data_IF_304071011120
#
_entry.id   IF_304071011120
#
_cell.length_a   1.000
_cell.length_b   1.000
_cell.length_c   1.000
_cell.angle_alpha   90.00
_cell.angle_beta   90.00
_cell.angle_gamma   90.00
#
_symmetry.space_group_name_H-M   'P 1'
#
loop_
_entity.id
_entity.type
_entity.pdbx_description
1 polymer ?
#
# COMPACT_ATOMS: atom_id res chain seq x y z
N UNK A 1 -19.75 -12.32 -30.69
CA UNK A 1 -19.07 -10.21 -30.92
C UNK A 1 -18.24 -10.79 -29.30
N UNK A 2 -16.70 -10.51 -29.34
CA UNK A 2 -16.46 -10.49 -28.10
C UNK A 2 -16.84 -8.92 -27.40
N UNK A 3 -17.35 -8.98 -26.03
CA UNK A 3 -17.19 -7.47 -25.40
C UNK A 3 -16.33 -7.04 -25.15
N UNK A 4 -16.43 -5.77 -25.84
CA UNK A 4 -15.22 -4.74 -25.66
C UNK A 4 -14.71 -4.73 -24.10
N UNK A 5 -13.77 -4.60 -24.00
CA UNK A 5 -13.15 -4.74 -22.42
C UNK A 5 -13.11 -3.35 -21.82
N UNK A 6 -14.16 -2.69 -21.29
CA UNK A 6 -14.38 -1.20 -21.05
C UNK A 6 -13.10 -0.99 -20.00
N UNK A 7 -12.13 -0.14 -20.76
CA UNK A 7 -10.99 0.20 -19.75
C UNK A 7 -10.98 1.09 -18.90
N UNK A 8 -10.92 0.98 -18.07
CA UNK A 8 -11.71 2.02 -16.47
C UNK A 8 -9.75 2.43 -15.99
N UNK A 9 -9.56 3.49 -16.00
CA UNK A 9 -8.30 4.15 -15.89
C UNK A 9 -8.53 4.14 -14.44
N UNK A 10 -7.46 4.31 -13.79
CA UNK A 10 -7.54 3.63 -11.95
C UNK A 10 -7.63 5.40 -11.02
N UNK A 11 -8.52 5.41 -10.36
CA UNK A 11 -8.76 6.11 -9.55
C UNK A 11 -7.83 6.74 -9.20
N UNK A 12 -7.20 8.13 -9.16
CA UNK A 12 -6.05 8.81 -8.33
C UNK A 12 -6.29 9.73 -7.14
N UNK A 13 -7.66 10.01 -7.44
CA UNK A 13 -7.87 10.76 -6.14
C UNK A 13 -9.53 12.30 -6.54
N UNK A 14 -9.60 13.08 -6.20
CA UNK A 14 -10.80 14.12 -5.91
C UNK A 14 -11.14 14.29 -7.38
N UNK A 15 -10.40 14.37 -8.36
CA UNK A 15 -10.39 14.95 -9.43
C UNK A 15 -10.87 14.34 -10.99
N UNK A 16 -10.98 12.93 -10.92
CA UNK A 16 -11.15 11.35 -11.67
C UNK A 16 -12.32 11.27 -10.72
N UNK A 17 -12.83 11.42 -9.56
CA UNK A 17 -13.48 10.18 -9.17
C UNK A 17 -15.35 10.81 -9.66
N UNK A 18 -15.43 11.70 -10.01
CA UNK A 18 -16.82 11.58 -10.92
C UNK A 18 -17.22 10.75 -12.73
N UNK A 19 -15.77 10.70 -13.26
CA UNK A 19 -15.72 9.93 -14.23
C UNK A 19 -15.22 8.14 -13.88
N UNK A 20 -14.35 8.50 -13.31
CA UNK A 20 -14.48 6.91 -12.40
C UNK A 20 -15.54 6.53 -12.02
N UNK A 21 -16.28 6.81 -11.30
CA UNK A 21 -17.28 6.28 -10.52
C UNK A 21 -18.60 5.44 -11.41
N UNK A 22 -18.77 7.17 -12.82
CA UNK A 22 -19.93 6.50 -13.73
C UNK A 22 -19.17 5.62 -14.82
N UNK A 23 -18.10 5.77 -15.02
CA UNK A 23 -17.71 4.34 -16.08
C UNK A 23 -17.35 2.72 -14.83
N UNK A 24 -17.58 3.20 -13.64
CA UNK A 24 -17.49 1.83 -12.86
C UNK A 24 -18.52 1.38 -12.63
N UNK A 25 -19.48 2.17 -12.28
CA UNK A 25 -21.37 2.05 -12.28
C UNK A 25 -21.57 1.33 -13.81
N UNK A 26 -21.18 1.78 -14.95
CA UNK A 26 -21.77 1.25 -16.39
C UNK A 26 -20.53 -0.10 -16.27
N UNK A 27 -19.68 -0.64 -16.15
CA UNK A 27 -19.19 -2.05 -15.84
C UNK A 27 -19.94 -2.93 -15.16
N UNK A 28 -20.23 -2.23 -13.79
CA UNK A 28 -21.21 -3.10 -13.29
C UNK A 28 -22.55 -3.62 -13.55
N UNK A 29 -22.56 -2.74 -13.79
CA UNK A 29 -24.40 -2.41 -14.74
C UNK A 29 -24.22 -3.55 -16.21
N UNK A 30 -23.64 -3.54 -16.82
CA UNK A 30 -23.03 -4.28 -17.71
C UNK A 30 -22.82 -5.79 -17.17
N UNK A 31 -22.88 -6.29 -15.84
CA UNK A 31 -22.81 -7.61 -15.08
C UNK A 31 -23.80 -7.74 -14.91
N UNK A 32 -24.96 -6.91 -14.38
CA UNK A 32 -25.79 -6.83 -13.73
C UNK A 32 -25.19 -7.15 -12.04
N UNK A 33 -24.13 -6.28 -11.65
CA UNK A 33 -24.03 -5.99 -10.08
C UNK A 33 -23.76 -5.03 -9.76
N UNK A 34 -24.52 -3.78 -10.12
CA UNK A 34 -24.63 -2.54 -9.72
C UNK A 34 -25.26 -2.33 -8.31
N UNK A 35 -26.31 -3.87 -8.13
CA UNK A 35 -26.88 -3.34 -6.81
C UNK A 35 -26.05 -3.46 -5.53
N UNK A 36 -24.39 -4.38 -6.67
CA UNK A 36 -23.38 -4.65 -4.83
C UNK A 36 -22.74 -3.19 -4.18
N UNK A 37 -23.24 -2.51 -5.48
CA UNK A 37 -22.63 -0.67 -4.74
C UNK A 37 -23.84 -0.09 -4.28
N UNK A 38 -25.24 -0.22 -4.33
CA UNK A 38 -26.12 0.68 -3.99
C UNK A 38 -26.64 0.28 -2.73
N UNK A 39 -26.59 -1.17 -2.27
CA UNK A 39 -27.53 -1.69 -1.26
C UNK A 39 -26.33 -2.39 -0.41
N UNK A 40 -26.59 -1.97 1.13
CA UNK A 40 -25.69 -2.98 1.93
C UNK A 40 -26.17 -3.95 2.26
N UNK A 41 -25.43 -5.17 1.77
CA UNK A 41 -25.81 -6.47 1.94
C UNK A 41 -24.87 -6.95 3.30
N UNK A 42 -25.76 -7.62 4.44
CA UNK A 42 -25.34 -8.19 5.47
C UNK A 42 -24.67 -9.79 5.13
N UNK A 43 -23.70 -9.84 4.62
CA UNK A 43 -23.19 -10.81 4.38
C UNK A 43 -22.21 -11.20 3.45
N UNK A 44 -21.29 -12.12 2.92
CA UNK A 44 -20.26 -12.33 1.88
C UNK A 44 -20.61 -13.00 1.02
N UNK A 45 -21.60 -12.75 0.24
CA UNK A 45 -21.91 -13.16 -1.12
C UNK A 45 -20.78 -13.56 -1.98
N UNK A 46 -20.35 -14.66 -2.65
CA UNK A 46 -19.30 -14.93 -3.54
C UNK A 46 -19.20 -13.13 -4.75
N UNK A 47 -19.84 -12.80 -4.96
CA UNK A 47 -20.36 -11.62 -6.14
C UNK A 47 -19.91 -10.12 -4.98
N UNK A 48 -20.04 -9.91 -3.91
CA UNK A 48 -20.07 -8.90 -2.99
C UNK A 48 -18.32 -8.49 -3.32
N UNK A 49 -17.59 -9.94 -2.99
CA UNK A 49 -16.31 -10.48 -2.42
C UNK A 49 -15.62 -9.67 -3.78
N UNK A 50 -15.92 -9.75 -5.35
CA UNK A 50 -15.66 -10.11 -6.41
C UNK A 50 -16.12 -8.28 -6.91
N UNK A 51 -16.84 -7.70 -6.40
CA UNK A 51 -16.86 -6.15 -6.95
C UNK A 51 -15.88 -5.77 -5.71
N UNK A 52 -15.68 -6.21 -4.22
CA UNK A 52 -14.25 -5.78 -3.41
C UNK A 52 -13.31 -5.76 -4.59
N UNK A 53 -12.80 -6.82 -4.98
CA UNK A 53 -11.71 -6.96 -5.19
C UNK A 53 -11.86 -5.95 -6.74
N UNK A 54 -12.63 -5.78 -7.59
CA UNK A 54 -12.65 -4.74 -8.85
C UNK A 54 -12.49 -3.43 -8.31
N UNK A 55 -13.08 -3.20 -7.60
CA UNK A 55 -13.12 -1.61 -6.82
C UNK A 55 -11.62 -1.01 -6.67
N UNK A 56 -11.28 -2.13 -5.51
CA UNK A 56 -10.02 -1.93 -5.07
C UNK A 56 -8.62 -2.32 -5.98
N UNK A 57 -8.87 -3.25 -6.76
CA UNK A 57 -7.51 -2.86 -7.93
C UNK A 57 -7.94 -2.19 -9.18
N UNK A 58 -8.82 -1.25 -9.20
CA UNK A 58 -8.81 -0.19 -10.04
C UNK A 58 -8.40 1.19 -9.48
N UNK A 59 -8.39 1.23 -8.21
CA UNK A 59 -7.35 2.57 -7.57
C UNK A 59 -5.89 2.51 -7.75
N UNK A 60 -5.44 3.84 -7.44
CA UNK A 60 -3.93 3.85 -7.48
C UNK A 60 -3.59 3.50 -5.72
N UNK A 61 -2.30 2.77 -5.56
CA UNK A 61 -1.63 2.30 -4.29
C UNK A 61 -1.72 3.59 -3.17
N UNK A 62 -2.02 4.76 -3.65
CA UNK A 62 -2.29 5.98 -2.71
C UNK A 62 -3.69 5.51 -2.02
N UNK A 63 -4.79 5.83 -3.08
CA UNK A 63 -5.95 5.73 -2.41
C UNK A 63 -6.41 3.83 -1.57
N UNK A 64 -5.58 2.90 -2.22
CA UNK A 64 -5.51 1.79 -1.69
C UNK A 64 -5.27 2.08 0.07
N UNK A 65 -4.24 2.55 0.31
CA UNK A 65 -3.81 3.12 2.00
C UNK A 65 -4.99 3.50 2.24
N UNK A 66 -5.94 4.18 1.56
CA UNK A 66 -6.66 5.14 2.30
C UNK A 66 -8.09 4.09 2.90
N UNK A 67 -8.55 2.89 2.23
CA UNK A 67 -9.19 2.21 2.10
C UNK A 67 -8.93 1.00 3.66
N UNK A 68 -10.23 0.84 4.14
CA UNK A 68 -10.57 -0.65 5.01
C UNK A 68 -10.64 -1.60 4.16
N UNK A 69 -10.02 -2.59 4.31
CA UNK A 69 -10.39 -3.63 3.60
C UNK A 69 -10.54 -4.53 4.48
N UNK A 70 -11.33 -4.88 5.38
CA UNK A 70 -11.63 -6.05 6.28
C UNK A 70 -12.21 -6.76 5.49
N UNK A 71 -12.64 -8.21 6.14
CA UNK A 71 -13.79 -9.35 5.79
C UNK A 71 -15.67 -8.47 5.75
N UNK A 72 -15.47 -7.97 6.93
CA UNK A 72 -16.57 -7.08 7.37
C UNK A 72 -16.74 -6.26 6.61
N UNK A 73 -16.06 -5.72 5.67
CA UNK A 73 -16.67 -4.51 4.58
C UNK A 73 -16.87 -5.05 3.35
N UNK A 74 -18.64 -4.64 3.30
CA UNK A 74 -19.20 -4.61 2.30
C UNK A 74 -18.65 -3.68 0.92
N UNK A 75 -18.81 -4.49 -0.09
CA UNK A 75 -19.13 -3.61 -1.57
C UNK A 75 -19.27 -1.98 -1.19
N UNK A 76 -20.81 -1.83 -1.02
CA UNK A 76 -21.29 -0.78 -0.76
C UNK A 76 -20.67 0.33 0.24
N UNK A 77 -20.21 -0.65 1.34
CA UNK A 77 -19.46 0.51 2.34
C UNK A 77 -18.11 0.79 1.77
N UNK A 78 -17.14 0.30 0.89
CA UNK A 78 -16.44 0.02 0.25
C UNK A 78 -16.82 1.30 -1.05
N UNK A 79 -17.19 1.45 -1.43
CA UNK A 79 -17.78 2.51 -2.67
C UNK A 79 -18.03 3.65 -1.62
N UNK A 80 -18.75 3.49 -0.81
CA UNK A 80 -18.57 4.96 0.26
C UNK A 80 -17.55 5.61 0.82
N UNK A 81 -16.74 4.51 0.99
CA UNK A 81 -15.42 5.19 1.40
C UNK A 81 -14.64 5.71 0.21
N UNK A 82 -14.44 4.96 -0.93
CA UNK A 82 -14.02 5.90 -1.78
C UNK A 82 -14.60 7.49 -2.27
N UNK A 83 -16.15 7.70 -1.99
CA UNK A 83 -16.60 8.50 -2.06
C UNK A 83 -16.17 9.78 -1.27
N UNK A 84 -16.07 9.05 0.45
CA UNK A 84 -15.49 10.02 1.50
C UNK A 84 -13.72 10.44 0.90
N UNK A 85 -13.24 9.78 0.68
CA UNK A 85 -11.99 9.99 0.11
C UNK A 85 -12.19 11.35 -0.64
N UNK A 86 -12.59 10.41 -1.92
CA UNK A 86 -12.35 12.19 -3.16
C UNK A 86 -13.16 13.15 -3.17
N UNK A 87 -14.64 13.17 -2.19
CA UNK A 87 -15.57 14.44 -2.02
C UNK A 87 -14.49 15.44 -1.54
N UNK A 88 -14.30 16.47 -2.37
CA UNK A 88 -13.74 17.72 -1.70
C UNK A 88 -14.41 18.56 -1.11
N UNK A 89 -14.42 18.97 -0.01
CA UNK A 89 -14.25 20.39 0.74
C UNK A 89 -13.15 20.74 0.15
N UNK A 90 -13.62 22.57 0.11
CA UNK A 90 -12.45 24.01 -0.24
C UNK A 90 -11.60 23.69 1.02
N UNK A 91 -12.05 23.62 2.31
CA UNK A 91 -10.85 23.14 3.39
C UNK A 91 -10.08 21.58 3.53
N UNK A 92 -10.18 20.75 2.83
CA UNK A 92 -9.88 19.27 3.06
C UNK A 92 -8.44 19.18 2.76
N UNK A 93 -7.75 19.89 1.67
CA UNK A 93 -6.47 19.73 1.30
C UNK A 93 -5.63 20.68 2.17
N UNK A 94 -5.98 21.68 3.24
CA UNK A 94 -5.22 22.49 3.87
C UNK A 94 -5.49 21.63 4.97
N UNK A 95 -6.36 20.91 5.97
CA UNK A 95 -6.24 20.29 6.56
C UNK A 95 -5.35 19.33 6.80
N UNK A 96 -5.66 18.89 5.38
CA UNK A 96 -4.63 17.02 5.63
C UNK A 96 -3.30 17.55 5.40
N UNK A 97 -2.41 18.68 4.58
CA UNK A 97 -1.39 19.22 4.57
C UNK A 97 -1.08 19.55 5.62
N UNK A 98 -1.98 20.18 6.73
CA UNK A 98 -1.63 20.38 7.74
C UNK A 98 -0.79 19.20 8.74
N UNK A 99 -2.24 18.28 8.60
CA UNK A 99 -1.96 17.25 9.54
C UNK A 99 -0.33 16.07 9.32
N UNK A 100 -0.36 16.62 7.83
CA UNK A 100 0.75 15.63 7.05
C UNK A 100 2.54 16.60 7.40
N UNK A 101 2.47 17.87 7.25
CA UNK A 101 3.36 18.71 8.02
C UNK A 101 3.64 18.67 9.61
N UNK A 102 3.00 18.45 10.66
CA UNK A 102 2.71 18.25 11.79
C UNK A 102 2.41 16.81 12.79
N UNK A 103 2.50 15.92 11.64
CA UNK A 103 3.11 14.49 11.87
C UNK A 103 4.73 14.46 13.07
N UNK A 104 4.74 13.23 13.89
CA UNK A 104 5.07 13.00 15.17
C UNK A 104 5.73 11.74 14.93
N UNK A 105 7.29 11.58 15.40
CA UNK A 105 7.82 10.29 15.86
C UNK A 105 7.28 9.88 16.96
N UNK A 106 6.42 9.13 17.44
CA UNK A 106 6.63 8.64 18.42
C UNK A 106 7.05 7.32 19.45
N UNK A 107 8.15 6.99 18.34
CA UNK A 107 9.63 6.01 18.90
C UNK A 107 9.00 4.33 18.49
N UNK A 108 8.19 4.40 17.74
CA UNK A 108 7.82 3.17 16.91
C UNK A 108 7.84 3.28 15.24
N UNK A 109 9.54 3.05 15.17
CA UNK A 109 9.20 2.91 13.82
C UNK A 109 7.85 2.38 12.41
N UNK A 110 7.47 1.35 12.82
CA UNK A 110 6.68 0.39 12.31
C UNK A 110 5.66 1.38 11.78
N UNK A 111 4.67 1.76 12.98
CA UNK A 111 3.32 2.68 13.28
C UNK A 111 3.54 3.93 12.58
N UNK A 112 5.03 4.29 12.70
CA UNK A 112 5.16 5.98 11.99
C UNK A 112 4.98 5.76 11.14
N UNK A 113 5.76 4.76 9.95
CA UNK A 113 6.14 4.56 8.59
C UNK A 113 4.36 4.72 8.01
N UNK A 114 3.71 3.82 8.62
CA UNK A 114 2.33 3.25 8.51
C UNK A 114 1.27 4.95 8.06
N UNK A 115 1.75 5.63 9.01
CA UNK A 115 0.99 6.87 9.67
C UNK A 115 1.03 8.10 8.34
N UNK A 116 2.93 7.51 8.24
CA UNK A 116 3.32 8.74 7.34
C UNK A 116 2.85 8.80 5.86
N UNK A 117 2.69 7.44 5.18
CA UNK A 117 2.01 6.86 4.29
C UNK A 117 0.75 7.67 3.88
N UNK A 118 -0.39 7.16 5.12
CA UNK A 118 -1.85 7.62 4.94
C UNK A 118 -1.23 8.66 4.55
N UNK A 119 -0.99 9.58 5.69
CA UNK A 119 -0.39 11.38 5.39
C UNK A 119 -0.48 11.90 4.38
N UNK A 120 0.73 11.21 3.48
CA UNK A 120 1.20 11.39 1.79
C UNK A 120 0.22 11.07 1.37
N UNK A 121 -0.91 9.81 1.47
CA UNK A 121 -1.62 9.40 0.15
C UNK A 121 -3.32 10.49 0.72
N UNK A 122 -3.30 10.70 1.30
CA UNK A 122 -4.48 12.06 1.89
C UNK A 122 -4.12 13.18 1.29
N UNK A 123 -3.11 13.59 1.63
CA UNK A 123 -2.30 14.54 0.64
C UNK A 123 -2.94 14.65 -0.80
N UNK A 124 -2.37 13.54 -1.26
CA UNK A 124 -1.85 13.38 -2.72
C UNK A 124 -3.89 13.03 -3.40
N UNK A 125 -4.66 12.73 -2.33
CA UNK A 125 -6.05 12.22 -2.58
C UNK A 125 -6.82 13.60 -3.34
N UNK A 126 -6.05 14.31 -2.35
CA UNK A 126 -6.63 16.13 -2.53
C UNK A 126 -6.18 16.66 -3.70
N UNK A 127 -5.14 16.28 -4.04
CA UNK A 127 -4.43 17.03 -5.33
C UNK A 127 -3.29 17.49 -4.89
N UNK A 128 -3.03 18.00 -3.65
CA UNK A 128 -1.26 18.11 -3.20
C UNK A 128 -0.32 17.30 -3.65
N UNK A 129 0.46 17.92 -4.21
CA UNK A 129 1.78 17.51 -5.43
C UNK A 129 2.90 17.52 -4.15
N UNK A 130 2.75 16.05 -3.43
CA UNK A 130 4.11 15.42 -2.77
C UNK A 130 5.01 14.82 -3.55
N UNK A 131 6.46 14.57 -3.72
CA UNK A 131 6.97 14.08 -4.52
C UNK A 131 7.51 13.11 -2.99
N UNK A 132 8.44 12.08 -4.02
CA UNK A 132 8.59 10.82 -3.07
C UNK A 132 10.23 11.72 -2.36
N UNK A 133 11.05 12.58 -3.04
CA UNK A 133 12.10 13.19 -2.50
C UNK A 133 11.89 14.13 -1.35
N UNK A 134 10.35 14.58 -1.74
CA UNK A 134 9.79 15.44 -0.51
C UNK A 134 9.35 14.74 1.01
N UNK A 135 8.91 13.85 0.60
CA UNK A 135 8.01 12.62 1.20
C UNK A 135 9.60 12.08 2.22
N UNK A 136 10.42 11.91 1.28
CA UNK A 136 11.49 10.94 2.09
C UNK A 136 12.59 12.09 3.04
N UNK A 137 12.72 13.39 2.55
CA UNK A 137 13.37 14.47 3.46
C UNK A 137 12.36 15.20 4.95
N UNK A 138 11.14 14.56 4.70
CA UNK A 138 10.31 15.54 5.38
C UNK A 138 10.11 14.36 6.46
N UNK A 139 10.03 13.17 6.12
CA UNK A 139 9.92 12.09 7.07
C UNK A 139 11.61 12.01 8.03
N UNK A 140 12.68 12.29 7.26
CA UNK A 140 13.76 12.17 7.80
C UNK A 140 14.10 13.36 8.63
N UNK A 141 13.62 14.54 8.84
CA UNK A 141 13.56 15.71 9.63
C UNK A 141 12.82 15.74 10.62
N UNK A 142 11.50 14.63 10.44
CA UNK A 142 10.53 14.56 11.59
C UNK A 142 11.49 13.60 12.97
N UNK A 143 11.91 12.37 11.99
CA UNK A 143 12.71 11.25 12.66
C UNK A 143 14.19 12.04 13.26
N UNK A 144 14.82 13.27 12.89
CA UNK A 144 16.04 13.93 13.16
C UNK A 144 15.83 14.07 14.58
N UNK A 145 14.59 15.20 14.47
CA UNK A 145 13.61 16.42 15.20
C UNK A 145 13.81 15.38 16.47
N UNK A 146 13.11 14.18 16.68
CA UNK A 146 12.45 13.55 17.92
C UNK A 146 13.31 12.57 18.34
N UNK A 147 14.60 12.33 17.03
CA UNK A 147 15.24 10.84 17.22
C UNK A 147 16.69 10.97 16.81
N UNK A 148 17.52 12.31 17.20
CA UNK A 148 18.85 12.27 16.56
C UNK A 148 20.22 11.52 16.17
N UNK A 149 19.81 10.87 17.70
CA UNK A 149 20.77 9.48 17.65
C UNK A 149 20.65 8.41 16.87
N UNK A 150 19.21 8.41 15.96
CA UNK A 150 19.02 7.30 15.10
C UNK A 150 19.70 7.91 13.74
N UNK A 151 19.73 9.27 13.23
CA UNK A 151 20.06 9.99 12.05
C UNK A 151 21.97 10.37 12.26
N UNK A 152 22.78 10.38 13.07
CA UNK A 152 23.76 10.35 13.43
C UNK A 152 24.20 8.98 12.70
N UNK A 153 24.06 8.34 13.22
CA UNK A 153 24.22 6.67 12.70
C UNK A 153 24.10 6.53 11.38
N UNK A 154 23.62 7.29 10.18
CA UNK A 154 23.47 7.34 9.33
C UNK A 154 23.70 8.60 7.79
N UNK A 155 24.82 9.16 8.52
CA UNK A 155 25.69 10.73 8.19
C UNK A 155 26.48 10.07 7.01
N UNK A 156 26.30 9.11 6.41
CA UNK A 156 27.42 8.97 5.20
C UNK A 156 26.26 9.07 4.22
N UNK A 157 27.16 9.94 2.95
CA UNK A 157 26.34 10.48 1.78
C UNK A 157 26.24 9.34 0.73
N UNK A 158 26.86 8.10 1.28
CA UNK A 158 25.86 6.48 0.32
C UNK A 158 25.18 6.11 1.01
N UNK A 159 24.57 6.21 2.33
CA UNK A 159 23.44 5.28 3.18
C UNK A 159 22.16 6.36 2.90
N UNK A 160 22.39 7.96 2.52
CA UNK A 160 21.07 8.72 2.10
C UNK A 160 20.65 8.51 1.05
N UNK A 161 21.66 7.54 -0.36
CA UNK A 161 21.13 7.17 -1.47
C UNK A 161 20.59 6.07 -1.31
N UNK A 162 21.13 5.19 -0.16
CA UNK A 162 20.68 3.77 -0.02
C UNK A 162 19.47 3.92 0.79
N UNK A 163 19.21 4.89 1.81
CA UNK A 163 18.15 5.28 2.35
C UNK A 163 16.85 5.92 1.34
N UNK A 164 17.40 6.40 0.09
CA UNK A 164 16.25 7.37 0.03
C UNK A 164 16.17 5.79 -1.64
N UNK A 165 16.84 5.08 -2.07
CA UNK A 165 15.98 3.96 -3.03
C UNK A 165 15.25 2.84 -2.37
N UNK A 166 15.57 2.72 -0.80
CA UNK A 166 15.46 1.49 0.16
C UNK A 166 13.64 2.10 0.31
N UNK A 167 13.57 3.42 0.60
CA UNK A 167 12.45 4.04 1.34
C UNK A 167 11.52 4.74 0.47
N UNK A 168 12.01 4.91 -1.15
CA UNK A 168 11.56 4.42 -2.53
C UNK A 168 10.84 3.54 -2.74
N UNK A 169 11.53 2.32 -2.56
CA UNK A 169 10.61 1.09 -2.61
C UNK A 169 9.77 0.58 -1.80
N UNK A 170 9.88 1.32 -0.05
CA UNK A 170 9.04 0.96 0.68
C UNK A 170 7.62 2.03 1.08
N UNK A 171 7.52 3.15 0.20
CA UNK A 171 6.52 3.65 -0.55
C UNK A 171 5.88 3.36 -1.96
N UNK A 172 6.62 2.74 -2.01
CA UNK A 172 6.05 2.23 -3.68
C UNK A 172 5.77 0.73 -3.43
N UNK A 173 5.99 0.01 -2.56
CA UNK A 173 5.65 -1.37 -2.43
C UNK A 173 5.09 -2.11 -0.93
N UNK A 174 3.94 -2.76 -0.74
CA UNK A 174 3.94 -3.86 0.33
C UNK A 174 4.90 -4.55 0.44
N UNK A 175 5.05 -4.93 1.27
CA UNK A 175 6.06 -6.46 1.83
C UNK A 175 7.73 -6.35 1.04
N UNK A 176 8.28 -5.97 2.01
CA UNK A 176 9.42 -6.67 2.56
C UNK A 176 10.51 -5.66 3.39
N UNK A 177 10.25 -5.75 4.89
CA UNK A 177 10.68 -5.09 6.02
C UNK A 177 11.69 -5.85 7.15
N UNK A 178 13.22 -6.15 6.57
CA UNK A 178 14.17 -6.74 7.34
C UNK A 178 14.48 -5.56 8.36
N UNK A 179 13.86 -6.00 9.41
CA UNK A 179 14.48 -5.38 10.66
C UNK A 179 15.33 -6.17 11.24
N UNK A 180 16.53 -6.42 10.82
CA UNK A 180 17.58 -7.06 11.68
C UNK A 180 17.79 -6.61 12.76
N UNK A 181 17.46 -7.12 13.81
CA UNK A 181 17.04 -6.54 15.18
C UNK A 181 18.89 -6.58 15.46
N UNK A 182 18.97 -5.60 16.30
CA UNK A 182 20.04 -5.22 16.85
C UNK A 182 21.45 -6.48 17.09
N UNK A 183 22.72 -6.13 17.19
CA UNK A 183 23.48 -7.32 17.65
C UNK A 183 23.80 -7.03 18.81
N UNK A 184 22.90 -7.85 19.71
CA UNK A 184 23.23 -7.95 20.86
C UNK A 184 24.58 -9.08 21.16
N UNK A 185 26.23 -8.01 21.89
CA UNK A 185 27.11 -8.73 21.98
C UNK A 185 27.26 -10.36 22.68
N UNK A 186 27.34 -11.33 22.99
CA UNK A 186 27.93 -12.14 23.38
C UNK A 186 26.78 -12.80 24.79
N UNK A 187 26.90 -14.21 24.58
CA UNK A 187 27.40 -14.85 26.07
C UNK A 187 27.12 -16.66 25.28
N UNK A 188 28.28 -17.34 25.33
CA UNK A 188 28.43 -18.85 25.27
C UNK A 188 27.02 -19.67 25.85
N UNK A 189 26.34 -20.69 24.77
CA UNK A 189 25.83 -21.61 25.34
C UNK A 189 25.13 -22.30 23.78
N UNK A 190 25.47 -23.47 24.11
CA UNK A 190 25.27 -24.89 22.81
C UNK A 190 23.52 -24.70 22.65
N UNK A 191 23.49 -24.99 21.61
CA UNK A 191 22.46 -25.54 20.78
C UNK A 191 22.77 -26.15 19.34
N UNK A 192 22.50 -27.32 19.30
CA UNK A 192 22.94 -28.28 17.85
C UNK A 192 21.63 -27.83 16.41
N UNK A 193 22.46 -27.31 15.68
CA UNK A 193 21.56 -27.99 14.64
C UNK A 193 21.42 -29.04 14.23
N UNK A 194 19.71 -29.46 14.30
CA UNK A 194 18.99 -30.34 13.57
C UNK A 194 19.15 -30.29 11.81
N UNK A 195 19.68 -30.64 11.03
CA UNK A 195 19.44 -30.75 9.52
C UNK A 195 19.07 -32.07 9.13
N UNK A 196 17.72 -31.56 8.59
CA UNK A 196 16.72 -32.78 8.01
C UNK A 196 15.62 -32.78 7.04
N UNK A 197 16.70 -33.07 5.99
CA UNK A 197 16.06 -33.52 4.51
C UNK A 197 14.97 -33.10 3.74
N UNK A 198 15.99 -32.58 2.74
CA UNK A 198 15.34 -33.23 1.22
C UNK A 198 14.37 -33.71 1.17
N UNK A 199 13.15 -33.35 -0.13
CA UNK A 199 12.60 -34.02 -1.05
C UNK A 199 13.14 -33.37 -2.84
N UNK A 200 14.43 -33.82 -2.94
CA UNK A 200 14.13 -33.50 -4.73
C UNK A 200 14.35 -34.85 -5.43
N UNK A 201 13.12 -34.55 -6.26
CA UNK A 201 13.11 -36.22 -6.85
C UNK A 201 13.61 -36.21 -7.99
N UNK A 202 14.71 -36.56 -7.79
CA UNK A 202 15.36 -37.07 -9.43
C UNK A 202 14.78 -38.35 -10.40
N UNK A 203 14.76 -37.39 -11.59
CA UNK A 203 13.80 -38.29 -12.66
C UNK A 203 15.50 -38.40 -13.60
N UNK A 204 16.18 -39.92 -13.75
CA UNK A 204 17.37 -40.35 -14.69
C UNK A 204 16.78 -41.41 -15.54
N UNK A 205 17.63 -41.09 -16.33
CA UNK A 205 17.61 -42.48 -17.43
C UNK A 205 17.05 -42.31 -18.66
N UNK A 206 17.59 -42.37 -19.91
CA UNK A 206 19.01 -42.50 -20.48
C UNK A 206 19.32 -42.31 -21.54
N UNK A 207 20.46 -42.14 -21.59
CA UNK A 207 21.34 -41.74 -23.19
C UNK A 207 21.77 -43.05 -23.93
N UNK A 208 21.08 -42.88 -24.83
CA UNK A 208 21.92 -43.95 -26.24
C UNK A 208 22.02 -43.22 -27.41
N UNK A 209 23.78 -43.28 -27.53
CA UNK A 209 24.15 -43.01 -28.66
C UNK A 209 24.86 -43.77 -29.19
N UNK A 210 24.54 -44.77 -30.41
CA UNK A 210 25.48 -45.70 -31.15
C UNK A 210 26.13 -45.06 -32.49
N UNK A 211 27.29 -45.79 -32.61
CA UNK A 211 27.86 -45.00 -34.14
C UNK A 211 27.61 -45.33 -35.13
#
# INVERSE_FOLDING_TARGET
MSPATLAIPPLQGYRDWNQWADLMRLYLKSRNWEDHIDEYYLGGTPRNAEVKVILYSNCSPGIQRLLDISDEVSAAELWDQFGCICCQTPASWLTEYQDYINIKYEGDAKSFVEDFKVAVARCQSQGVRISDEMAVCHFFQVVKGECPEFVEKWTGTSAILSLRDTFCRFLRYDDEVFIESRPEGGDEGQSTIVDGDRNSQKVTEDIDVDV
#
